data_IF_382531739467
#
_entry.id   IF_382531739467
#
_cell.length_a   1.000
_cell.length_b   1.000
_cell.length_c   1.000
_cell.angle_alpha   90.00
_cell.angle_beta   90.00
_cell.angle_gamma   90.00
#
_symmetry.space_group_name_H-M   'P 1'
#
loop_
_entity.id
_entity.type
_entity.pdbx_description
1 polymer ?
#
# COMPACT_ATOMS: atom_id res chain seq x y z
N UNK A 1 69.37 -16.77 -34.18
CA UNK A 1 70.42 -16.37 -32.85
C UNK A 1 69.64 -16.25 -31.45
N UNK A 2 69.97 -16.80 -30.98
CA UNK A 2 69.58 -17.27 -29.65
C UNK A 2 68.65 -16.27 -28.83
N UNK A 3 67.63 -16.86 -28.10
CA UNK A 3 67.05 -16.42 -26.27
C UNK A 3 65.75 -15.91 -26.35
N UNK A 4 64.71 -17.27 -26.10
CA UNK A 4 64.58 -17.35 -24.48
C UNK A 4 64.64 -16.92 -23.49
N UNK A 5 63.42 -17.36 -22.06
CA UNK A 5 63.24 -17.10 -21.11
C UNK A 5 62.12 -16.21 -21.09
N UNK A 6 61.00 -16.67 -19.82
CA UNK A 6 60.73 -17.85 -19.06
C UNK A 6 59.93 -17.16 -18.12
N UNK A 7 58.70 -18.35 -17.79
CA UNK A 7 58.25 -18.67 -16.44
C UNK A 7 57.42 -17.20 -15.64
N UNK A 8 56.50 -17.65 -14.81
CA UNK A 8 55.75 -18.88 -14.28
C UNK A 8 54.92 -18.49 -13.03
N UNK A 9 54.25 -19.39 -12.68
CA UNK A 9 53.05 -19.79 -11.38
C UNK A 9 52.80 -18.49 -10.82
N UNK A 10 51.56 -18.76 -9.93
CA UNK A 10 50.64 -19.69 -9.44
C UNK A 10 49.82 -19.16 -8.71
N UNK A 11 49.40 -20.57 -7.93
CA UNK A 11 48.08 -20.18 -6.89
C UNK A 11 47.22 -19.39 -6.52
N UNK A 12 45.96 -20.08 -6.25
CA UNK A 12 44.91 -20.46 -5.27
C UNK A 12 45.10 -18.99 -4.08
N UNK A 13 43.29 -19.45 -3.20
CA UNK A 13 43.51 -19.04 -1.94
C UNK A 13 42.05 -18.24 -1.57
N UNK A 14 41.61 -18.69 -0.74
CA UNK A 14 40.73 -18.22 0.24
C UNK A 14 39.25 -18.08 0.04
N UNK A 15 37.97 -18.82 0.69
CA UNK A 15 36.85 -18.78 1.44
C UNK A 15 37.42 -17.67 2.69
N UNK A 16 36.29 -16.87 2.69
CA UNK A 16 36.10 -16.44 4.36
C UNK A 16 34.27 -15.32 4.31
N UNK A 17 33.94 -16.49 4.88
CA UNK A 17 32.74 -16.08 5.79
C UNK A 17 32.67 -15.11 7.20
N UNK A 18 31.99 -13.46 6.86
CA UNK A 18 32.33 -12.46 8.10
C UNK A 18 30.88 -12.21 8.40
N UNK A 19 30.22 -12.51 9.57
CA UNK A 19 28.88 -12.29 10.44
C UNK A 19 28.62 -10.81 10.57
N UNK A 20 27.84 -10.67 10.87
CA UNK A 20 26.88 -9.77 11.55
C UNK A 20 27.75 -8.76 12.43
N UNK A 21 27.36 -7.71 13.08
CA UNK A 21 28.02 -6.58 13.78
C UNK A 21 26.69 -5.76 14.81
N UNK A 22 26.60 -6.38 15.77
CA UNK A 22 25.69 -5.80 16.83
C UNK A 22 26.62 -4.11 17.22
N UNK A 23 26.10 -3.45 16.84
CA UNK A 23 26.98 -2.37 18.05
C UNK A 23 25.78 -2.33 19.64
N UNK A 24 26.22 -2.80 20.21
CA UNK A 24 25.87 -2.32 21.34
C UNK A 24 26.70 -1.00 22.36
N UNK A 25 25.81 0.23 22.59
CA UNK A 25 26.88 1.18 23.64
C UNK A 25 25.37 1.80 24.16
N UNK A 26 25.95 1.51 25.49
CA UNK A 26 25.00 2.47 26.51
C UNK A 26 25.17 4.09 26.83
N UNK A 27 24.36 4.49 27.84
CA UNK A 27 24.99 5.93 27.86
C UNK A 27 23.57 6.47 28.77
N UNK A 28 22.76 6.08 29.56
CA UNK A 28 22.02 6.83 30.96
C UNK A 28 23.25 7.61 31.97
N UNK A 29 23.07 8.61 32.36
CA UNK A 29 22.14 8.95 33.49
C UNK A 29 21.86 10.64 34.04
N UNK A 30 20.88 10.94 33.75
CA UNK A 30 19.63 11.69 35.36
C UNK A 30 19.63 13.10 34.75
N UNK A 31 18.06 13.13 35.35
CA UNK A 31 17.59 14.44 35.31
C UNK A 31 18.09 15.53 36.22
N UNK A 32 17.72 16.44 36.09
CA UNK A 32 16.36 17.14 37.37
C UNK A 32 16.26 18.43 37.16
N UNK A 33 15.00 18.86 37.84
CA UNK A 33 14.49 19.82 38.14
C UNK A 33 13.76 20.48 36.71
N UNK A 34 12.03 21.11 37.19
CA UNK A 34 11.65 21.74 38.13
C UNK A 34 10.23 21.90 38.02
N UNK A 35 9.09 22.26 38.44
CA UNK A 35 7.49 22.80 38.68
C UNK A 35 7.45 23.72 38.08
N UNK A 36 6.03 23.93 37.46
CA UNK A 36 5.24 24.27 37.74
C UNK A 36 3.97 24.96 37.45
N UNK A 37 2.80 25.22 37.60
CA UNK A 37 1.47 25.28 37.08
C UNK A 37 0.80 26.90 36.67
N UNK A 38 0.52 26.53 35.41
CA UNK A 38 -0.81 27.68 35.11
C UNK A 38 -1.91 27.16 34.77
N UNK A 39 -2.93 27.57 35.74
CA UNK A 39 -4.53 27.21 35.31
C UNK A 39 -4.56 28.32 34.45
N UNK A 40 -5.67 28.08 33.67
CA UNK A 40 -6.53 28.90 32.59
C UNK A 40 -7.91 28.46 32.49
N UNK A 41 -9.14 28.41 33.34
CA UNK A 41 -10.25 28.44 32.91
C UNK A 41 -10.91 29.41 31.87
N UNK A 42 -11.60 29.03 31.12
CA UNK A 42 -12.37 30.02 30.26
C UNK A 42 -14.16 29.10 30.43
N UNK A 43 -14.27 29.82 30.77
CA UNK A 43 -15.90 30.15 31.63
C UNK A 43 -16.35 30.89 30.10
N UNK A 44 -17.43 30.66 29.08
CA UNK A 44 -18.76 31.60 28.59
C UNK A 44 -19.44 31.01 27.71
N UNK A 45 -20.67 31.13 27.91
CA UNK A 45 -22.24 31.09 26.83
C UNK A 45 -21.95 30.14 25.94
N UNK A 46 -23.72 29.73 25.72
CA UNK A 46 -24.58 30.05 25.90
C UNK A 46 -25.04 30.67 24.80
N UNK A 47 -25.55 29.62 24.28
CA UNK A 47 -26.25 29.81 23.04
C UNK A 47 -26.57 28.62 22.59
N UNK A 48 -28.51 28.39 22.54
CA UNK A 48 -29.51 29.45 22.56
C UNK A 48 -30.58 28.86 21.35
N UNK A 49 -31.46 28.07 22.17
CA UNK A 49 -32.55 27.00 21.18
C UNK A 49 -33.08 27.74 20.23
N UNK A 50 -33.51 27.72 19.33
CA UNK A 50 -34.38 28.01 18.10
C UNK A 50 -35.02 26.65 17.53
N UNK A 51 -36.28 26.45 18.08
CA UNK A 51 -36.92 26.04 17.49
C UNK A 51 -37.80 26.68 15.70
N UNK A 52 -37.63 26.00 14.88
CA UNK A 52 -38.04 26.18 13.79
C UNK A 52 -39.11 25.26 13.20
N UNK A 53 -40.12 25.53 12.80
CA UNK A 53 -41.37 24.90 12.43
C UNK A 53 -41.20 23.99 11.22
N UNK A 54 -42.16 22.74 11.36
CA UNK A 54 -42.46 22.06 10.46
C UNK A 54 -43.35 22.86 9.40
N UNK A 55 -42.98 22.80 8.04
CA UNK A 55 -44.51 23.23 7.25
C UNK A 55 -44.57 21.96 6.35
N UNK A 56 -45.52 21.76 6.24
CA UNK A 56 -46.32 20.57 5.22
C UNK A 56 -46.37 21.29 3.65
N UNK A 57 -45.92 20.76 2.18
CA UNK A 57 -46.50 21.23 0.92
C UNK A 57 -46.07 19.81 0.42
N UNK A 58 -46.65 19.03 0.12
CA UNK A 58 -47.66 18.52 -0.79
C UNK A 58 -47.04 18.16 -2.15
N UNK A 59 -47.54 17.20 -2.59
CA UNK A 59 -47.82 16.57 -3.88
C UNK A 59 -47.31 17.31 -4.93
N UNK A 60 -45.88 16.10 -5.29
CA UNK A 60 -46.08 16.06 -7.10
C UNK A 60 -46.22 14.39 -7.67
N UNK A 61 -47.21 14.42 -8.01
CA UNK A 61 -47.69 12.92 -8.67
C UNK A 61 -46.68 12.45 -9.83
N UNK A 62 -46.13 11.19 -9.85
CA UNK A 62 -45.54 10.35 -11.07
C UNK A 62 -46.42 10.59 -11.93
N UNK A 63 -45.73 10.07 -12.93
CA UNK A 63 -46.18 9.38 -14.22
C UNK A 63 -45.18 8.19 -14.48
N UNK A 64 -46.27 6.98 -14.51
CA UNK A 64 -45.90 5.94 -15.18
C UNK A 64 -45.48 6.10 -16.58
N UNK A 65 -44.44 5.28 -17.29
CA UNK A 65 -44.46 4.86 -18.22
C UNK A 65 -42.87 4.34 -18.99
N UNK A 66 -42.37 3.31 -18.79
CA UNK A 66 -41.61 2.97 -19.50
C UNK A 66 -41.32 1.23 -19.50
N UNK A 67 -42.02 0.45 -19.85
CA UNK A 67 -42.28 -1.23 -19.81
C UNK A 67 -41.78 -1.31 -21.33
N UNK A 68 -40.72 -1.83 -21.63
CA UNK A 68 -40.22 -2.06 -23.09
C UNK A 68 -39.18 -3.21 -22.36
N UNK A 69 -39.19 -4.29 -22.89
CA UNK A 69 -38.07 -5.56 -23.20
C UNK A 69 -37.17 -5.67 -22.21
N UNK A 70 -37.49 -6.95 -22.05
CA UNK A 70 -36.37 -7.87 -21.53
C UNK A 70 -36.24 -9.43 -22.08
N UNK A 71 -35.32 -8.65 -23.29
CA UNK A 71 -34.91 -10.13 -24.00
C UNK A 71 -34.17 -10.71 -23.58
N UNK A 72 -34.50 -12.14 -23.58
CA UNK A 72 -33.88 -13.21 -23.03
C UNK A 72 -31.99 -13.56 -22.99
N UNK A 73 -31.21 -13.21 -22.56
CA UNK A 73 -30.11 -13.29 -21.76
C UNK A 73 -30.25 -14.50 -21.18
N UNK A 74 -29.37 -15.32 -22.33
CA UNK A 74 -29.00 -17.08 -21.81
C UNK A 74 -28.40 -16.73 -21.07
N UNK A 75 -28.19 -17.96 -19.78
CA UNK A 75 -27.18 -17.66 -18.71
C UNK A 75 -26.10 -18.33 -18.85
N UNK A 76 -25.12 -17.34 -19.18
CA UNK A 76 -23.49 -18.07 -19.16
C UNK A 76 -23.05 -18.98 -18.57
N UNK A 77 -23.35 -19.99 -19.22
CA UNK A 77 -22.82 -21.23 -17.70
C UNK A 77 -21.04 -20.93 -17.77
N UNK A 78 -20.80 -19.76 -17.09
CA UNK A 78 -19.02 -19.66 -16.47
C UNK A 78 -18.97 -20.99 -15.69
N UNK A 79 -18.48 -22.19 -16.13
CA UNK A 79 -17.74 -22.93 -15.53
C UNK A 79 -16.56 -22.63 -14.31
N UNK A 80 -16.84 -22.59 -13.12
CA UNK A 80 -16.12 -22.57 -12.25
C UNK A 80 -15.42 -23.96 -11.95
N UNK A 81 -14.77 -23.78 -12.42
CA UNK A 81 -13.02 -24.67 -11.86
C UNK A 81 -12.59 -24.18 -10.92
N UNK A 82 -13.22 -23.86 -9.66
CA UNK A 82 -12.64 -23.68 -8.35
C UNK A 82 -11.22 -24.36 -8.61
N UNK A 83 -10.04 -23.77 -8.55
CA UNK A 83 -8.60 -24.82 -8.48
C UNK A 83 -8.40 -24.98 -6.91
N UNK A 84 -8.21 -25.62 -6.84
CA UNK A 84 -8.05 -26.57 -4.70
C UNK A 84 -7.24 -25.70 -4.25
N UNK A 85 -7.40 -25.33 -2.91
CA UNK A 85 -6.51 -24.19 -2.15
C UNK A 85 -5.16 -24.57 -2.09
N UNK A 86 -5.06 -25.78 -2.45
CA UNK A 86 -3.67 -26.45 -2.45
C UNK A 86 -2.83 -25.40 -4.05
N UNK A 87 -3.59 -25.64 -5.12
CA UNK A 87 -2.97 -25.54 -6.43
C UNK A 87 -2.64 -23.85 -5.96
N UNK A 88 -3.51 -22.62 -5.43
CA UNK A 88 -3.21 -21.61 -5.63
C UNK A 88 -2.10 -21.27 -4.20
N UNK A 89 -1.77 -21.95 -3.13
CA UNK A 89 -1.03 -21.42 -2.25
C UNK A 89 0.78 -21.70 -2.91
N UNK A 90 0.52 -23.15 -3.43
CA UNK A 90 1.89 -23.54 -4.14
C UNK A 90 2.58 -22.81 -5.21
N UNK A 91 1.32 -22.04 -6.47
CA UNK A 91 1.68 -20.83 -6.94
C UNK A 91 2.05 -19.65 -6.61
N UNK A 92 1.78 -19.46 -5.07
CA UNK A 92 2.32 -18.20 -4.39
C UNK A 92 3.78 -18.28 -3.67
N UNK A 93 4.28 -19.71 -3.64
CA UNK A 93 5.60 -19.72 -3.02
C UNK A 93 6.36 -19.91 -3.92
N UNK A 94 6.50 -20.00 -5.10
CA UNK A 94 6.99 -20.11 -6.57
C UNK A 94 7.12 -18.56 -7.36
N UNK A 95 6.62 -17.91 -7.35
CA UNK A 95 7.19 -16.25 -8.04
C UNK A 95 8.55 -15.83 -7.41
N UNK A 96 8.86 -15.47 -8.66
CA UNK A 96 9.95 -14.73 -8.55
C UNK A 96 9.75 -13.37 -8.55
N UNK A 97 8.58 -12.94 -8.58
CA UNK A 97 8.42 -11.41 -8.90
C UNK A 97 7.18 -11.30 -7.09
N UNK A 98 7.92 -10.34 -6.40
CA UNK A 98 7.73 -10.13 -5.18
C UNK A 98 7.18 -8.24 -5.44
N UNK A 99 6.60 -7.54 -6.58
CA UNK A 99 6.82 -6.37 -6.52
C UNK A 99 5.24 -6.01 -6.73
N UNK A 100 4.86 -4.77 -6.77
CA UNK A 100 3.34 -4.49 -6.86
C UNK A 100 3.49 -3.56 -8.32
N UNK A 101 2.80 -3.90 -9.50
CA UNK A 101 2.61 -4.09 -10.94
C UNK A 101 1.25 -2.73 -11.36
N UNK A 102 1.32 -1.47 -10.74
CA UNK A 102 -0.01 -0.62 -10.71
C UNK A 102 -0.86 -0.35 -12.09
N UNK A 103 -0.38 -1.62 -13.02
CA UNK A 103 -0.60 -1.07 -14.36
C UNK A 103 -2.12 -1.95 -14.11
N UNK A 104 -2.08 -3.47 -13.28
CA UNK A 104 -3.05 -4.10 -13.57
C UNK A 104 -4.53 -3.69 -12.31
N UNK A 105 -4.37 -2.34 -11.50
CA UNK A 105 -5.02 -1.59 -11.34
C UNK A 105 -5.91 -0.74 -11.73
N UNK A 106 -5.12 -0.46 -13.37
CA UNK A 106 -5.52 1.16 -14.03
C UNK A 106 -6.31 0.19 -15.12
N UNK A 107 -7.15 1.16 -15.34
CA UNK A 107 -7.91 0.78 -16.15
C UNK A 107 -7.32 0.88 -17.90
N UNK A 108 -7.43 0.09 -18.96
CA UNK A 108 -6.51 0.39 -20.33
C UNK A 108 -6.98 1.57 -21.04
N UNK A 109 -7.91 1.89 -20.98
CA UNK A 109 -8.53 2.90 -21.65
C UNK A 109 -8.61 4.23 -21.26
N UNK A 110 -7.60 4.12 -20.10
CA UNK A 110 -7.79 5.71 -19.53
C UNK A 110 -6.91 6.75 -19.81
N UNK A 111 -7.22 7.65 -19.90
CA UNK A 111 -6.48 9.24 -20.38
C UNK A 111 -5.09 8.93 -19.88
N UNK A 112 -4.21 9.71 -20.60
CA UNK A 112 -2.56 9.50 -19.93
C UNK A 112 -2.47 10.48 -19.14
N UNK A 113 -1.55 10.46 -17.63
CA UNK A 113 -1.45 11.26 -17.07
C UNK A 113 -0.38 12.23 -16.83
N UNK A 114 -0.03 13.37 -16.33
CA UNK A 114 1.07 13.87 -16.46
C UNK A 114 2.07 13.11 -15.68
N UNK A 115 3.48 12.63 -16.58
CA UNK A 115 4.43 12.50 -15.55
C UNK A 115 5.24 13.39 -14.36
N UNK A 116 5.24 12.39 -13.04
CA UNK A 116 5.83 13.21 -12.09
C UNK A 116 7.35 13.79 -11.78
N UNK A 117 7.92 14.83 -11.99
CA UNK A 117 9.00 15.08 -11.80
C UNK A 117 9.54 15.06 -10.56
N UNK A 118 9.18 15.54 -9.60
CA UNK A 118 9.60 15.72 -8.33
C UNK A 118 8.81 15.19 -7.17
N UNK A 119 9.23 15.27 -5.93
CA UNK A 119 8.33 15.31 -4.34
C UNK A 119 7.33 16.23 -4.46
N UNK A 120 7.18 17.44 -4.68
CA UNK A 120 6.18 18.68 -4.51
C UNK A 120 5.36 18.43 -5.19
N UNK A 121 5.08 18.52 -6.78
CA UNK A 121 3.92 17.98 -7.30
C UNK A 121 3.14 16.92 -6.96
N UNK A 122 3.57 16.28 -6.28
CA UNK A 122 2.59 15.01 -6.02
C UNK A 122 2.59 14.72 -4.67
N UNK A 123 3.04 15.57 -3.62
CA UNK A 123 2.29 15.59 -1.83
C UNK A 123 1.23 16.36 -2.12
N UNK A 124 0.76 17.02 -2.41
CA UNK A 124 -0.77 17.43 -2.14
C UNK A 124 -1.76 16.24 -2.63
N UNK A 125 -1.74 15.70 -3.28
CA UNK A 125 -2.78 14.34 -3.50
C UNK A 125 -2.17 13.06 -2.51
N UNK A 126 -1.32 13.22 -2.09
CA UNK A 126 -0.69 12.07 -1.40
C UNK A 126 -1.48 12.50 0.39
N UNK A 127 -1.09 13.90 0.77
CA UNK A 127 -1.66 14.55 1.78
C UNK A 127 -3.41 14.04 1.71
N UNK A 128 -4.11 14.65 1.11
CA UNK A 128 -5.47 14.62 0.40
C UNK A 128 -6.19 13.22 0.46
N UNK A 129 -5.19 11.79 -0.03
CA UNK A 129 -5.47 10.62 -0.19
C UNK A 129 -5.55 9.87 1.66
N UNK A 130 -4.17 10.07 2.02
CA UNK A 130 -3.65 10.08 3.39
C UNK A 130 -4.84 10.28 4.06
N UNK A 131 -5.46 11.64 4.46
CA UNK A 131 -6.65 12.24 5.13
C UNK A 131 -7.90 11.27 5.21
N UNK A 132 -8.35 11.13 3.88
CA UNK A 132 -9.38 10.68 3.58
C UNK A 132 -9.83 8.90 3.74
N UNK A 133 -7.98 8.28 4.31
CA UNK A 133 -8.01 7.03 4.07
C UNK A 133 -8.09 6.35 5.57
N UNK A 134 -7.28 7.42 6.57
CA UNK A 134 -6.55 7.35 8.25
C UNK A 134 -7.83 8.17 8.62
N UNK A 135 -8.31 9.36 8.18
CA UNK A 135 -9.20 10.44 9.14
C UNK A 135 -7.82 11.69 9.56
N UNK A 136 -6.17 11.21 9.67
CA UNK A 136 -5.51 11.74 10.29
C UNK A 136 -4.48 12.61 9.88
N UNK A 137 -4.18 14.13 9.74
CA UNK A 137 -3.26 14.54 8.72
C UNK A 137 -2.00 14.15 8.69
N UNK A 138 -1.00 13.82 7.28
CA UNK A 138 0.13 13.10 6.68
C UNK A 138 1.32 13.44 7.88
N UNK A 139 1.26 12.34 8.13
CA UNK A 139 2.74 12.51 9.33
C UNK A 139 4.21 12.35 8.71
N UNK A 140 4.06 14.08 8.40
CA UNK A 140 5.80 14.57 7.95
C UNK A 140 6.68 14.73 8.42
N UNK A 141 6.81 14.51 10.07
CA UNK A 141 7.66 14.32 11.30
C UNK A 141 7.96 12.74 10.99
N UNK A 142 7.86 11.58 10.49
CA UNK A 142 7.99 10.83 10.91
C UNK A 142 7.59 9.66 9.04
N UNK A 143 7.33 10.42 8.54
CA UNK A 143 7.26 10.06 7.17
C UNK A 143 7.86 10.75 5.48
N UNK A 144 8.91 10.41 5.01
CA UNK A 144 9.15 11.19 4.01
C UNK A 144 8.89 10.55 2.67
N UNK A 145 8.38 11.13 1.67
CA UNK A 145 8.22 10.60 0.29
C UNK A 145 9.52 11.11 -1.00
N UNK A 146 9.89 10.03 -1.43
CA UNK A 146 10.93 10.43 -2.64
C UNK A 146 10.66 10.56 -3.81
N UNK A 147 10.78 11.02 -4.75
CA UNK A 147 10.52 10.74 -6.31
C UNK A 147 11.91 10.89 -6.78
N UNK A 148 12.81 9.89 -7.71
CA UNK A 148 13.43 9.87 -8.05
C UNK A 148 13.86 9.73 -9.45
N UNK A 149 15.00 9.87 -10.03
CA UNK A 149 15.17 9.37 -11.69
C UNK A 149 15.52 8.06 -11.32
N UNK A 150 15.60 7.25 -12.88
CA UNK A 150 15.83 5.64 -12.71
C UNK A 150 17.36 5.13 -11.79
N UNK A 151 18.63 6.91 -12.27
CA UNK A 151 19.77 6.46 -11.39
C UNK A 151 20.05 6.60 -10.08
N UNK A 152 19.42 7.64 -9.81
CA UNK A 152 19.29 7.90 -8.16
C UNK A 152 18.55 6.93 -7.74
N UNK A 153 17.36 6.56 -7.52
CA UNK A 153 16.49 5.19 -7.20
C UNK A 153 17.32 3.74 -7.46
N UNK A 154 17.92 3.25 -8.15
CA UNK A 154 18.87 2.32 -8.67
C UNK A 154 19.77 2.41 -6.90
N UNK A 155 20.54 3.83 -7.36
CA UNK A 155 21.48 4.07 -6.11
C UNK A 155 21.12 4.17 -4.64
N UNK A 156 19.89 4.63 -4.58
CA UNK A 156 19.10 4.26 -2.94
C UNK A 156 18.99 2.95 -2.63
N UNK A 157 18.62 1.91 -3.61
CA UNK A 157 18.30 0.51 -3.93
C UNK A 157 19.52 0.04 -3.55
N UNK A 158 20.04 -0.01 -2.45
CA UNK A 158 20.82 -0.86 -2.30
C UNK A 158 20.99 -2.22 -1.82
N UNK A 159 19.64 -2.73 -1.69
CA UNK A 159 19.57 -4.08 -1.25
C UNK A 159 19.61 -5.01 -1.78
N UNK A 160 19.71 -5.03 -3.52
CA UNK A 160 19.67 -5.79 -4.02
C UNK A 160 19.68 -5.66 -5.42
N UNK A 161 19.31 -6.82 -6.78
CA UNK A 161 19.02 -6.48 -8.03
C UNK A 161 17.63 -5.05 -8.14
N UNK A 162 17.67 -4.57 -8.17
CA UNK A 162 17.13 -2.88 -8.92
C UNK A 162 16.59 -2.99 -10.14
N UNK A 163 15.37 -4.29 -10.36
CA UNK A 163 15.20 -4.78 -11.40
C UNK A 163 14.20 -3.49 -11.97
N UNK A 164 14.08 -3.16 -13.37
CA UNK A 164 12.81 -1.86 -14.04
C UNK A 164 11.36 -2.19 -13.74
N UNK A 165 10.89 -3.68 -13.01
CA UNK A 165 9.85 -4.06 -12.57
C UNK A 165 9.60 -3.02 -11.32
N UNK A 166 10.65 -2.90 -10.55
CA UNK A 166 10.40 -2.43 -9.56
C UNK A 166 10.02 -0.79 -9.23
N UNK A 167 9.16 -0.53 -9.29
CA UNK A 167 8.58 0.76 -9.13
C UNK A 167 8.76 2.06 -7.76
N UNK A 168 8.55 0.98 -6.71
CA UNK A 168 8.82 2.01 -5.55
C UNK A 168 9.19 0.88 -4.71
N UNK A 169 9.59 1.46 -3.48
CA UNK A 169 10.16 0.61 -2.00
C UNK A 169 10.14 1.64 -0.80
N UNK A 170 10.18 1.23 0.17
CA UNK A 170 10.04 1.82 1.29
C UNK A 170 11.32 1.12 2.41
N UNK A 171 11.28 2.02 3.13
CA UNK A 171 12.42 2.35 4.32
C UNK A 171 11.55 1.94 5.84
N UNK A 172 11.25 0.74 6.54
CA UNK A 172 10.65 1.29 7.82
C UNK A 172 11.62 1.06 9.20
N UNK A 173 11.54 2.29 9.59
CA UNK A 173 12.49 2.67 10.76
C UNK A 173 12.07 2.40 11.79
N UNK A 174 10.73 1.75 11.80
CA UNK A 174 10.13 0.87 13.27
C UNK A 174 10.79 1.81 14.75
N UNK A 175 10.33 3.14 14.31
CA UNK A 175 10.53 4.16 15.34
C UNK A 175 12.09 4.46 15.88
N UNK A 176 12.92 4.58 14.84
CA UNK A 176 13.91 4.22 15.36
C UNK A 176 14.44 5.47 14.33
N UNK A 177 13.70 6.08 13.88
CA UNK A 177 14.02 7.45 13.04
C UNK A 177 12.99 7.33 11.72
N UNK A 178 12.99 8.35 10.46
CA UNK A 178 12.13 8.49 9.74
C UNK A 178 11.80 7.51 9.00
N UNK A 179 10.83 7.06 8.63
CA UNK A 179 10.74 6.33 7.47
C UNK A 179 10.68 6.92 6.36
N UNK A 180 10.98 5.93 5.06
CA UNK A 180 11.15 6.58 3.70
C UNK A 180 10.42 5.93 2.94
N UNK A 181 9.82 6.22 1.85
CA UNK A 181 9.00 5.96 0.59
C UNK A 181 9.87 6.31 -0.63
N UNK A 182 10.29 5.56 -1.38
CA UNK A 182 10.78 6.06 -2.51
C UNK A 182 10.07 5.37 -3.68
N UNK A 183 10.35 6.47 -5.00
CA UNK A 183 9.35 5.88 -5.99
C UNK A 183 10.17 6.37 -7.09
N UNK A 184 10.19 5.73 -7.93
CA UNK A 184 10.59 6.33 -9.37
C UNK A 184 9.60 7.00 -10.49
N UNK A 185 10.18 8.34 -11.14
CA UNK A 185 9.74 9.51 -11.82
C UNK A 185 8.65 8.03 -12.77
N UNK A 186 7.28 8.75 -12.42
CA UNK A 186 6.37 7.94 -13.29
C UNK A 186 5.38 9.04 -13.49
N UNK A 187 4.05 8.70 -14.53
CA UNK A 187 2.96 8.72 -14.54
C UNK A 187 2.36 9.13 -13.07
N UNK A 188 1.77 10.12 -12.80
CA UNK A 188 0.96 10.43 -11.59
C UNK A 188 -0.07 8.63 -11.39
N UNK A 189 -0.88 8.70 -12.03
CA UNK A 189 -1.40 7.38 -11.74
C UNK A 189 -0.92 6.33 -10.60
N UNK A 190 0.23 5.58 -11.54
CA UNK A 190 1.00 4.91 -11.98
C UNK A 190 1.87 5.22 -10.35
N UNK A 191 2.44 6.41 -9.69
CA UNK A 191 2.87 6.43 -8.79
C UNK A 191 1.88 7.06 -7.56
N UNK A 192 0.83 7.42 -7.75
CA UNK A 192 -0.13 7.23 -6.50
C UNK A 192 -0.58 6.06 -6.00
N UNK A 193 -0.66 5.12 -6.98
CA UNK A 193 -0.91 3.79 -6.79
C UNK A 193 0.45 3.01 -6.04
N UNK A 194 1.64 2.92 -6.66
CA UNK A 194 3.06 2.49 -5.95
C UNK A 194 3.02 3.37 -4.46
N UNK A 195 2.83 4.70 -4.54
CA UNK A 195 2.95 5.36 -3.08
C UNK A 195 2.21 4.61 -2.41
N UNK A 196 0.69 4.59 -2.29
CA UNK A 196 -0.44 3.71 -1.63
C UNK A 196 0.18 2.69 -0.79
N UNK A 197 0.88 1.84 -2.17
CA UNK A 197 1.22 0.57 -1.00
C UNK A 197 2.43 0.30 -0.08
N UNK A 198 3.51 1.34 -0.93
CA UNK A 198 4.63 1.81 0.15
C UNK A 198 4.59 1.95 1.29
N UNK A 199 3.46 2.97 1.63
CA UNK A 199 2.87 3.66 3.04
C UNK A 199 2.22 2.56 3.65
N UNK A 200 1.50 1.47 3.27
CA UNK A 200 0.92 0.69 3.95
C UNK A 200 1.95 -0.18 4.47
N UNK A 201 3.71 -0.35 4.01
CA UNK A 201 4.68 -1.00 4.83
C UNK A 201 5.15 -0.19 5.76
N UNK A 202 5.07 1.29 5.98
CA UNK A 202 5.99 2.05 7.04
C UNK A 202 4.97 2.56 8.36
N UNK A 203 3.27 2.13 7.80
CA UNK A 203 2.48 2.68 9.12
C UNK A 203 2.17 2.00 9.76
N UNK A 204 2.89 0.86 9.80
CA UNK A 204 2.62 -0.23 11.24
C UNK A 204 4.65 -0.39 11.57
N UNK A 205 4.69 -1.15 12.04
CA UNK A 205 5.93 -2.30 12.66
C UNK A 205 6.03 -3.31 11.60
N UNK A 206 7.01 -3.30 11.09
CA UNK A 206 7.39 -5.37 9.60
C UNK A 206 6.98 -5.99 10.80
N UNK A 207 5.63 -7.12 9.51
CA UNK A 207 5.75 -8.14 10.41
C UNK A 207 7.00 -9.29 10.12
N UNK A 208 6.99 -10.31 11.07
CA UNK A 208 7.69 -11.30 10.69
C UNK A 208 7.58 -12.40 9.58
N UNK A 209 6.19 -12.74 9.33
CA UNK A 209 5.72 -13.06 8.05
C UNK A 209 5.71 -12.72 7.16
N UNK A 210 6.75 -12.32 5.61
CA UNK A 210 6.18 -11.68 4.32
C UNK A 210 5.08 -11.60 4.07
N UNK A 211 4.38 -12.81 3.63
CA UNK A 211 2.50 -12.96 3.69
C UNK A 211 1.94 -11.84 3.61
N UNK A 212 2.30 -11.99 5.40
CA UNK A 212 1.23 -11.28 6.32
C UNK A 212 1.46 -9.35 6.02
N UNK A 213 3.03 -8.94 6.07
CA UNK A 213 3.44 -7.88 5.72
C UNK A 213 2.52 -7.50 3.89
N UNK A 214 3.01 -8.47 3.28
CA UNK A 214 2.23 -7.87 1.87
C UNK A 214 0.68 -7.66 1.98
N UNK A 215 0.33 -8.56 2.89
CA UNK A 215 -1.06 -8.43 2.94
C UNK A 215 -1.87 -7.26 3.52
N UNK A 216 -0.90 -6.98 4.56
CA UNK A 216 -0.81 -5.62 5.19
C UNK A 216 -1.18 -4.31 4.31
N UNK A 217 0.15 -4.22 4.01
CA UNK A 217 0.40 -3.17 2.52
C UNK A 217 -0.66 -3.14 1.70
N UNK A 218 -1.38 -4.29 1.06
CA UNK A 218 -2.32 -4.51 -0.12
C UNK A 218 -3.82 -4.02 0.54
N UNK A 219 -4.26 -4.28 1.50
CA UNK A 219 -5.32 -3.89 2.51
C UNK A 219 -5.67 -2.29 2.59
N UNK A 220 -4.22 -1.76 2.89
CA UNK A 220 -4.13 -0.45 3.01
C UNK A 220 -3.92 -0.07 1.38
N UNK A 221 -3.39 -0.26 0.77
CA UNK A 221 -3.49 0.19 -0.60
C UNK A 221 -5.12 -0.15 -1.60
N UNK A 222 -6.11 -0.76 -1.14
CA UNK A 222 -7.04 -1.02 -1.54
C UNK A 222 -8.08 0.28 -0.60
N UNK A 223 -7.50 0.12 0.51
CA UNK A 223 -8.74 1.40 0.70
C UNK A 223 -8.15 2.70 0.07
N UNK A 224 -7.11 3.06 0.23
CA UNK A 224 -6.27 3.79 -0.71
C UNK A 224 -6.57 4.65 -2.17
N UNK A 225 -7.02 2.92 -2.57
CA UNK A 225 -7.58 3.05 -3.97
C UNK A 225 -8.83 3.56 -4.33
N UNK A 226 -9.68 3.19 -3.09
CA UNK A 226 -10.62 3.87 -2.84
C UNK A 226 -11.20 5.26 -2.76
N UNK A 227 -10.41 5.45 -2.00
CA UNK A 227 -10.54 6.86 -1.63
C UNK A 227 -10.01 7.87 -2.67
N UNK A 228 -9.08 7.51 -3.87
CA UNK A 228 -8.83 8.17 -4.97
C UNK A 228 -10.10 7.64 -5.75
N UNK A 229 -10.50 7.02 -6.18
CA UNK A 229 -12.08 6.65 -6.80
C UNK A 229 -13.03 7.63 -6.10
N UNK A 230 -13.51 7.66 -4.93
CA UNK A 230 -14.56 8.14 -4.61
C UNK A 230 -14.48 9.26 -4.46
N UNK A 231 -13.64 9.79 -4.00
CA UNK A 231 -12.89 11.50 -3.95
C UNK A 231 -12.36 12.19 -5.29
N UNK A 232 -12.00 10.65 -6.61
CA UNK A 232 -11.27 11.84 -7.88
C UNK A 232 -10.25 12.40 -7.41
N UNK A 233 -9.68 12.24 -6.13
CA UNK A 233 -8.18 12.93 -6.11
C UNK A 233 -7.52 12.56 -7.34
N UNK A 234 -6.19 14.03 -7.39
CA UNK A 234 -5.76 14.11 -8.63
C UNK A 234 -6.73 14.03 -9.93
N UNK A 235 -8.08 13.83 -10.03
CA UNK A 235 -8.50 13.93 -11.32
C UNK A 235 -8.47 12.77 -12.10
N UNK A 236 -7.92 11.46 -11.22
CA UNK A 236 -7.96 10.07 -11.54
C UNK A 236 -8.62 8.75 -11.03
N UNK A 237 -9.88 9.66 -10.48
CA UNK A 237 -11.15 8.36 -9.98
C UNK A 237 -11.25 7.04 -10.73
N UNK A 238 -11.64 7.76 -12.17
CA UNK A 238 -12.35 6.66 -13.19
C UNK A 238 -11.19 5.99 -13.55
N UNK A 239 -9.70 6.46 -13.38
CA UNK A 239 -8.75 5.18 -13.82
C UNK A 239 -7.99 4.34 -13.17
N UNK A 240 -8.71 4.23 -12.04
CA UNK A 240 -8.50 3.36 -10.94
C UNK A 240 -9.37 2.35 -10.99
N UNK A 241 -8.80 1.07 -11.08
CA UNK A 241 -9.69 -0.40 -10.87
C UNK A 241 -9.28 -0.74 -9.69
N UNK A 242 -10.18 -0.70 -8.45
CA UNK A 242 -10.19 -1.37 -7.15
C UNK A 242 -10.46 -2.58 -7.44
N UNK A 243 -10.47 -3.11 -8.16
CA UNK A 243 -10.30 -4.78 -8.30
C UNK A 243 -9.90 -4.84 -9.98
N UNK A 244 -8.53 -5.15 -9.42
CA UNK A 244 -7.60 -5.74 -10.92
C UNK A 244 -8.12 -7.08 -11.68
N UNK A 245 -8.21 -7.23 -13.18
CA UNK A 245 -7.83 -8.28 -14.11
C UNK A 245 -7.07 -9.66 -13.41
N UNK A 246 -7.99 -10.83 -13.06
CA UNK A 246 -6.87 -11.57 -12.57
C UNK A 246 -6.09 -12.20 -13.35
N UNK A 247 -4.76 -12.34 -13.22
CA UNK A 247 -3.62 -12.38 -14.14
C UNK A 247 -2.11 -12.62 -13.59
N UNK A 248 -2.13 -13.23 -12.43
CA UNK A 248 -1.63 -14.06 -11.59
C UNK A 248 -1.12 -13.90 -10.22
N UNK A 249 -0.78 -14.88 -9.72
CA UNK A 249 0.00 -14.78 -8.39
C UNK A 249 0.08 -13.73 -7.50
N UNK A 250 0.18 -12.29 -7.48
CA UNK A 250 -0.32 -10.90 -6.76
C UNK A 250 -2.17 -11.45 -6.68
N UNK A 251 -2.87 -12.31 -7.11
CA UNK A 251 -3.81 -12.86 -6.77
C UNK A 251 -4.30 -13.44 -6.02
N UNK A 252 -3.12 -14.30 -5.17
CA UNK A 252 -3.65 -14.94 -4.15
C UNK A 252 -3.74 -14.60 -2.71
N UNK A 253 -3.19 -13.30 -2.16
CA UNK A 253 -3.21 -12.38 -1.07
C UNK A 253 -4.10 -11.51 -0.75
N UNK A 254 -4.25 -10.99 -2.60
CA UNK A 254 -5.10 -9.97 -2.93
C UNK A 254 -6.44 -10.67 -2.81
N UNK A 255 -6.69 -11.23 -3.43
CA UNK A 255 -8.14 -11.89 -3.84
C UNK A 255 -8.69 -12.58 -2.38
N UNK A 256 -7.36 -13.19 -1.70
CA UNK A 256 -8.31 -13.45 -0.23
C UNK A 256 -8.73 -12.04 0.84
N UNK A 257 -7.65 -11.21 0.60
CA UNK A 257 -8.60 -9.60 0.81
C UNK A 257 -9.87 -9.21 0.27
N UNK A 258 -9.25 -9.71 -1.16
CA UNK A 258 -11.05 -9.31 -1.82
C UNK A 258 -12.30 -9.84 -1.57
N UNK A 259 -12.13 -11.01 -1.18
CA UNK A 259 -12.87 -12.41 -0.18
C UNK A 259 -13.26 -11.44 1.30
N UNK A 260 -12.45 -11.47 2.14
CA UNK A 260 -12.49 -10.97 3.43
C UNK A 260 -13.75 -9.71 3.08
N UNK A 261 -13.59 -8.43 2.48
CA UNK A 261 -14.10 -7.26 2.45
C UNK A 261 -15.21 -7.60 1.32
N UNK A 262 -14.91 -8.13 0.02
CA UNK A 262 -16.49 -8.35 -0.77
C UNK A 262 -17.37 -9.18 0.22
N UNK A 263 -16.91 -10.40 1.22
CA UNK A 263 -17.73 -10.85 1.65
C UNK A 263 -18.61 -9.99 2.77
N UNK A 264 -18.50 -8.62 2.78
CA UNK A 264 -19.16 -7.26 3.89
C UNK A 264 -18.62 -7.76 5.58
N UNK A 265 -17.55 -8.11 5.50
CA UNK A 265 -17.17 -8.63 6.57
C UNK A 265 -16.31 -7.82 7.39
N UNK A 266 -15.24 -6.79 6.64
CA UNK A 266 -14.69 -5.86 7.01
C UNK A 266 -14.31 -4.55 6.17
N UNK A 267 -13.94 -3.53 6.60
CA UNK A 267 -13.81 -2.31 5.77
C UNK A 267 -11.98 -2.55 5.47
N UNK A 268 -11.64 -1.86 4.49
CA UNK A 268 -9.93 -2.23 4.18
C UNK A 268 -9.27 -2.17 5.10
N UNK A 269 -9.09 -0.69 5.36
CA UNK A 269 -8.87 -0.25 6.82
C UNK A 269 -8.76 -0.68 8.08
N UNK A 270 -9.51 -1.20 8.59
CA UNK A 270 -10.10 -1.46 9.53
C UNK A 270 -8.97 -3.31 9.52
N UNK A 271 -9.08 -4.31 8.01
CA UNK A 271 -8.66 -5.18 7.96
C UNK A 271 -6.90 -4.72 8.05
N UNK A 272 -6.33 -3.64 7.39
CA UNK A 272 -4.85 -3.29 7.55
C UNK A 272 -4.52 -3.62 9.22
N UNK A 273 -5.50 -2.53 10.30
CA UNK A 273 -5.11 -2.47 11.48
C UNK A 273 -5.30 -3.72 12.09
N UNK A 274 -6.01 -4.92 11.26
CA UNK A 274 -6.06 -6.28 11.87
C UNK A 274 -5.09 -7.15 11.74
N UNK A 275 -4.59 -7.06 10.46
CA UNK A 275 -3.45 -7.62 10.17
C UNK A 275 -1.94 -6.71 10.70
N UNK A 276 -1.97 -5.56 11.12
CA UNK A 276 -0.87 -4.91 11.49
C UNK A 276 -0.32 -5.26 12.76
N UNK A 277 -1.71 -5.15 13.36
CA UNK A 277 -1.60 -5.61 15.06
C UNK A 277 -1.41 -6.92 15.68
N UNK A 278 -1.48 -8.02 14.30
CA UNK A 278 -1.32 -9.51 14.18
C UNK A 278 -2.46 -10.06 14.67
N UNK A 279 -3.90 -9.48 14.96
CA UNK A 279 -5.47 -9.94 14.99
C UNK A 279 -5.77 -10.82 13.60
N UNK A 280 -5.33 -10.52 12.84
CA UNK A 280 -5.65 -11.63 11.76
C UNK A 280 -4.40 -11.61 11.04
N UNK A 281 -4.28 -13.02 10.52
CA UNK A 281 -2.75 -13.85 9.42
C UNK A 281 -3.42 -14.56 8.77
N UNK A 282 -3.21 -14.10 7.34
CA UNK A 282 -3.49 -14.54 6.19
C UNK A 282 -3.06 -16.53 6.05
N UNK A 283 -1.70 -16.55 6.92
CA UNK A 283 -0.94 -17.89 6.98
C UNK A 283 -1.53 -18.56 7.61
N UNK A 284 -1.96 -18.23 8.62
CA UNK A 284 -2.53 -19.83 9.98
C UNK A 284 -3.98 -20.08 9.67
N UNK A 285 -4.78 -18.92 8.62
CA UNK A 285 -5.90 -19.44 8.30
C UNK A 285 -6.19 -19.93 7.15
N UNK A 286 -5.38 -20.04 5.93
CA UNK A 286 -5.04 -21.09 4.85
C UNK A 286 -4.45 -22.53 5.76
N UNK A 287 -3.73 -22.79 6.91
CA UNK A 287 -3.38 -23.68 7.28
C UNK A 287 -4.88 -24.50 7.79
N UNK A 288 -5.49 -23.50 8.33
CA UNK A 288 -7.26 -24.31 8.80
C UNK A 288 -8.01 -24.92 8.11
N UNK A 289 -7.79 -24.32 6.80
CA UNK A 289 -8.67 -24.93 5.37
C UNK A 289 -8.08 -26.57 5.06
N UNK A 290 -6.73 -26.70 5.48
CA UNK A 290 -6.30 -27.93 4.66
C UNK A 290 -6.10 -29.06 5.96
N UNK A 291 -7.41 -29.25 7.45
CA UNK A 291 -7.66 -29.93 7.78
C UNK A 291 -8.73 -30.59 7.44
#
# INVERSE_FOLDING_TARGET
>A
MYGNNSSGYGSSGGCGYGRSMTAIYGGQPQSMYSSGPEKSAYSGAGYGSAEGKATSHEDYAQPSMLETAIEDVKPIKTAHNYMSGKDRTQLYLNSKNKYISPDVFLSPARPTTPVIENTAEVMPYIREAFERVTGETFPEDILKIRVLDDKAFEKAHKGGRCGPGIQGFALNRQGKGINEVFVRKNHLDRMMLTIGHEIGHVMSPTLPDNRDEEAKAFAFSIAWMDAIKEHNIAGIGNSVLPNPARNGLHDVAYEYLLELIHQGKQDAIKLFKDIASGAVSITKRLEVIHL
#
